data_IF_706012840334
#
_entry.id   IF_706012840334
#
_cell.length_a   1.000
_cell.length_b   1.000
_cell.length_c   1.000
_cell.angle_alpha   90.00
_cell.angle_beta   90.00
_cell.angle_gamma   90.00
#
_symmetry.space_group_name_H-M   'P 1'
#
loop_
_entity.id
_entity.type
_entity.pdbx_description
1 polymer ?
#
# COMPACT_ATOMS: atom_id res chain seq x y z
N UNK A 1 2.24 -17.72 12.48
CA UNK A 1 3.22 -18.84 11.64
C UNK A 1 4.47 -18.63 12.87
N UNK A 2 4.88 -16.93 12.69
CA UNK A 2 6.50 -17.22 12.86
C UNK A 2 6.88 -17.19 14.56
N UNK A 3 5.73 -16.70 15.27
CA UNK A 3 5.76 -16.02 16.51
C UNK A 3 4.99 -17.00 17.30
N UNK A 4 3.88 -17.37 17.01
CA UNK A 4 2.96 -18.35 18.14
C UNK A 4 3.79 -19.47 18.31
N UNK A 5 3.25 -20.02 19.97
CA UNK A 5 3.83 -21.48 20.26
C UNK A 5 3.33 -22.74 19.40
N UNK A 6 3.64 -23.48 19.43
CA UNK A 6 3.18 -24.72 18.67
C UNK A 6 2.04 -25.39 18.62
N UNK A 7 1.54 -24.86 20.31
CA UNK A 7 -0.42 -25.19 20.54
C UNK A 7 -0.66 -24.42 19.89
N UNK A 8 -0.68 -23.29 20.10
CA UNK A 8 -1.84 -21.87 18.97
C UNK A 8 -1.53 -21.82 17.34
N UNK A 9 -0.42 -23.12 16.90
CA UNK A 9 -0.09 -23.08 15.59
C UNK A 9 -0.77 -24.11 14.95
N UNK A 10 -1.45 -25.33 15.33
CA UNK A 10 -1.66 -26.18 15.65
C UNK A 10 -3.64 -26.05 15.82
N UNK A 11 -3.91 -25.36 16.69
CA UNK A 11 -5.11 -25.10 17.04
C UNK A 11 -5.81 -24.06 16.68
N UNK A 12 -4.54 -23.44 15.63
CA UNK A 12 -5.37 -21.87 15.21
C UNK A 12 -5.23 -21.82 13.80
N UNK A 13 -4.05 -22.02 13.11
CA UNK A 13 -3.84 -21.97 12.10
C UNK A 13 -4.29 -22.90 10.93
N UNK A 14 -4.56 -24.22 10.82
CA UNK A 14 -5.23 -25.28 9.83
C UNK A 14 -6.81 -24.15 9.78
N UNK A 15 -7.46 -23.73 10.20
CA UNK A 15 -8.95 -22.86 10.72
C UNK A 15 -8.70 -21.31 9.70
N UNK A 16 -7.87 -21.00 10.08
CA UNK A 16 -7.38 -19.18 9.17
C UNK A 16 -6.55 -19.52 8.19
N UNK A 17 -6.33 -20.69 7.95
CA UNK A 17 -5.45 -21.01 6.23
C UNK A 17 -7.09 -21.42 5.31
N UNK A 18 -7.54 -22.15 5.93
CA UNK A 18 -9.12 -22.26 5.02
C UNK A 18 -9.96 -21.68 5.24
N UNK A 19 -10.13 -20.30 5.61
CA UNK A 19 -11.16 -19.00 5.71
C UNK A 19 -12.15 -19.77 6.46
N UNK A 20 -12.27 -21.06 7.47
CA UNK A 20 -13.22 -21.29 8.58
C UNK A 20 -13.25 -20.25 9.12
N UNK A 21 -12.02 -19.76 9.70
CA UNK A 21 -11.96 -18.76 10.99
C UNK A 21 -11.64 -17.58 10.09
N UNK A 22 -12.00 -16.37 10.62
CA UNK A 22 -11.42 -15.63 10.14
C UNK A 22 -10.31 -14.55 11.02
N UNK A 23 -9.04 -14.24 10.86
CA UNK A 23 -8.17 -13.27 11.62
C UNK A 23 -8.57 -11.44 11.31
N UNK A 24 -8.42 -10.70 12.52
CA UNK A 24 -8.40 -8.91 12.61
C UNK A 24 -6.88 -8.92 13.55
N UNK A 25 -6.14 -7.47 13.12
CA UNK A 25 -5.70 -6.53 13.72
C UNK A 25 -5.98 -5.98 14.27
N UNK A 26 -5.40 -5.76 16.01
CA UNK A 26 -6.11 -4.60 17.14
C UNK A 26 -5.13 -3.80 17.54
N UNK A 27 -5.24 -2.60 17.07
CA UNK A 27 -3.94 -1.47 17.13
C UNK A 27 -4.87 -0.72 17.96
N UNK A 28 -5.71 0.08 17.66
CA UNK A 28 -6.06 1.47 17.30
C UNK A 28 -7.20 1.24 18.63
N UNK A 29 -6.90 2.71 19.08
CA UNK A 29 -7.20 2.87 20.95
C UNK A 29 -8.19 4.16 20.40
N UNK A 30 -9.20 4.47 20.85
CA UNK A 30 -9.76 6.26 21.29
C UNK A 30 -8.72 7.29 21.21
N UNK A 31 -7.82 7.00 22.32
CA UNK A 31 -6.64 8.06 22.20
C UNK A 31 -5.28 8.07 21.56
N UNK A 32 -5.35 6.96 20.82
CA UNK A 32 -3.86 6.26 19.69
C UNK A 32 -4.44 5.68 18.44
N UNK A 33 -3.49 6.37 17.76
CA UNK A 33 -4.04 5.62 16.10
C UNK A 33 -2.14 5.14 15.62
N UNK A 34 -1.62 6.53 15.14
CA UNK A 34 -0.60 6.38 15.02
C UNK A 34 0.61 6.32 16.13
N UNK A 35 0.68 6.68 17.03
CA UNK A 35 1.48 6.88 18.53
C UNK A 35 0.69 5.60 19.02
N UNK A 36 1.21 4.35 18.71
CA UNK A 36 0.86 3.38 19.68
C UNK A 36 1.56 3.36 20.80
N UNK A 37 2.56 3.89 21.47
CA UNK A 37 2.99 4.24 22.84
C UNK A 37 1.97 4.72 23.64
N UNK A 38 0.66 5.36 23.30
CA UNK A 38 -0.12 5.53 24.39
C UNK A 38 -1.11 4.94 24.44
N UNK A 39 -1.49 3.21 24.21
CA UNK A 39 -2.13 2.39 23.95
C UNK A 39 -2.11 2.13 25.87
N UNK A 40 -3.74 1.99 25.89
CA UNK A 40 -3.66 1.43 27.32
C UNK A 40 -4.33 0.18 27.76
N UNK A 41 -4.69 -0.50 26.62
CA UNK A 41 -5.48 -1.81 26.73
C UNK A 41 -3.92 -3.00 27.60
N UNK A 42 -4.79 -3.45 28.43
CA UNK A 42 -4.02 -4.34 29.40
C UNK A 42 -4.39 -5.57 29.43
N UNK A 43 -2.83 -6.32 29.62
CA UNK A 43 -3.27 -7.99 29.25
C UNK A 43 -2.65 -8.59 30.87
N UNK A 44 -3.66 -8.34 31.84
CA UNK A 44 -3.30 -9.25 33.04
C UNK A 44 -2.74 -11.04 32.99
N UNK A 45 -1.73 -11.79 33.56
CA UNK A 45 -1.48 -12.99 33.62
C UNK A 45 -2.54 -13.65 34.33
N UNK A 46 -2.78 -15.10 34.15
CA UNK A 46 -3.36 -15.98 34.81
C UNK A 46 -2.50 -16.99 34.88
N UNK A 47 -2.55 -17.65 35.99
CA UNK A 47 -1.75 -18.75 36.60
C UNK A 47 -1.51 -20.35 35.58
N UNK A 48 -2.73 -20.23 34.63
CA UNK A 48 -2.59 -21.07 33.15
C UNK A 48 -1.99 -20.78 32.15
N UNK A 49 -0.99 -19.53 32.20
CA UNK A 49 -0.31 -19.13 31.08
C UNK A 49 -1.12 -18.31 30.03
N UNK A 50 -2.82 -18.10 30.14
CA UNK A 50 -2.91 -17.09 29.56
C UNK A 50 -3.22 -15.57 30.06
N UNK A 51 -3.90 -14.95 29.54
CA UNK A 51 -3.89 -13.57 29.97
C UNK A 51 -5.30 -13.05 30.03
N UNK A 52 -5.76 -12.23 31.15
CA UNK A 52 -7.05 -11.47 30.98
C UNK A 52 -6.78 -10.05 30.25
N UNK A 53 -7.52 -10.05 28.85
CA UNK A 53 -7.50 -8.21 28.18
C UNK A 53 -8.72 -7.61 28.61
N UNK A 54 -8.36 -6.74 29.20
CA UNK A 54 -9.34 -5.75 29.04
C UNK A 54 -8.85 -4.00 28.40
N UNK A 55 -9.91 -3.69 27.67
CA UNK A 55 -9.74 -2.44 26.92
C UNK A 55 -10.75 -2.42 25.32
N UNK A 56 -10.19 -1.33 24.64
CA UNK A 56 -10.97 -0.84 23.93
C UNK A 56 -10.26 -0.67 22.77
N UNK A 57 -10.85 -1.30 21.20
CA UNK A 57 -10.17 -0.85 20.44
C UNK A 57 -10.75 -0.44 19.15
N UNK A 58 -10.73 0.39 18.39
CA UNK A 58 -11.51 1.31 17.34
C UNK A 58 -11.19 0.96 15.87
N UNK A 59 -12.02 1.26 14.79
CA UNK A 59 -11.72 1.11 13.88
C UNK A 59 -10.98 -0.37 13.09
N UNK A 60 -11.62 -1.56 13.89
CA UNK A 60 -11.16 -2.85 13.53
C UNK A 60 -11.97 -3.71 12.37
N UNK A 61 -11.46 -4.16 11.34
CA UNK A 61 -11.84 -4.24 10.08
C UNK A 61 -12.33 -5.87 10.17
N UNK A 62 -13.59 -5.86 9.81
CA UNK A 62 -14.19 -7.11 10.29
C UNK A 62 -14.75 -7.63 11.80
N UNK A 63 -13.92 -7.18 12.75
CA UNK A 63 -14.13 -7.64 13.91
C UNK A 63 -14.89 -8.20 14.19
N UNK A 64 -16.69 -7.75 14.01
CA UNK A 64 -17.00 -8.94 14.34
C UNK A 64 -18.28 -8.89 12.87
N UNK A 65 -18.83 -10.28 12.66
CA UNK A 65 -19.65 -10.92 11.51
C UNK A 65 -19.85 -12.19 11.78
N UNK A 66 -20.88 -12.69 10.94
CA UNK A 66 -21.18 -13.98 10.63
C UNK A 66 -21.06 -14.90 9.24
N UNK A 67 -20.02 -13.95 8.79
CA UNK A 67 -19.44 -14.73 7.83
C UNK A 67 -18.80 -16.27 7.87
N UNK A 68 -18.32 -16.34 9.14
CA UNK A 68 -17.34 -17.27 9.25
C UNK A 68 -17.74 -18.03 11.22
N UNK A 69 -16.73 -18.89 11.25
CA UNK A 69 -17.20 -19.83 12.30
C UNK A 69 -16.80 -19.04 13.86
N UNK A 70 -15.84 -18.32 13.34
CA UNK A 70 -15.12 -17.87 14.58
C UNK A 70 -14.26 -16.39 14.07
N UNK A 71 -14.15 -15.32 14.86
CA UNK A 71 -12.93 -14.19 14.57
C UNK A 71 -11.93 -13.78 15.97
N UNK A 72 -10.61 -14.66 15.06
CA UNK A 72 -9.12 -14.51 16.02
C UNK A 72 -8.63 -13.00 16.22
N UNK A 73 -8.79 -12.08 17.31
CA UNK A 73 -8.19 -11.40 17.38
C UNK A 73 -6.68 -11.29 17.69
N UNK A 74 -6.18 -10.73 17.00
CA UNK A 74 -4.65 -9.98 17.65
C UNK A 74 -4.53 -8.95 17.64
N UNK A 75 -4.69 -8.59 19.16
CA UNK A 75 -4.47 -7.70 19.94
C UNK A 75 -3.35 -6.87 20.80
N UNK A 76 -2.90 -6.08 20.27
CA UNK A 76 -1.97 -5.03 20.85
C UNK A 76 -1.96 -4.83 22.41
N UNK A 77 -1.18 -5.44 23.83
CA UNK A 77 -1.41 -4.86 25.04
C UNK A 77 -0.42 -4.62 25.39
N UNK A 78 -0.80 -4.25 27.01
CA UNK A 78 0.51 -4.14 27.70
C UNK A 78 0.60 -4.61 29.04
N UNK A 79 1.32 -5.41 29.37
CA UNK A 79 0.93 -6.14 30.63
C UNK A 79 1.46 -5.19 32.01
N UNK A 80 1.12 -5.44 32.95
CA UNK A 80 1.90 -4.88 34.59
C UNK A 80 3.10 -4.76 34.79
N UNK A 81 3.27 -3.14 34.86
CA UNK A 81 4.97 -2.76 35.28
C UNK A 81 5.75 -3.02 33.38
N UNK A 82 4.89 -3.17 32.48
CA UNK A 82 5.96 -3.07 31.27
C UNK A 82 6.48 -1.70 30.74
N UNK A 83 7.68 -1.52 30.38
CA UNK A 83 8.06 0.36 30.06
C UNK A 83 7.09 0.89 29.70
N UNK A 84 7.24 1.93 29.61
CA UNK A 84 6.75 3.19 29.01
C UNK A 84 6.68 3.24 27.49
N UNK A 85 6.13 3.54 26.22
CA UNK A 85 5.95 3.82 24.86
C UNK A 85 5.82 2.50 24.07
N UNK A 86 6.37 2.39 22.92
CA UNK A 86 6.02 1.35 22.03
C UNK A 86 6.95 -0.22 22.36
N UNK A 87 8.20 0.11 23.31
CA UNK A 87 8.68 -0.76 24.14
C UNK A 87 7.96 -1.69 25.05
N UNK A 88 6.83 -1.17 25.77
CA UNK A 88 5.95 -2.03 26.57
C UNK A 88 5.06 -2.66 26.10
N UNK A 89 4.93 -2.91 24.82
CA UNK A 89 3.31 -3.09 23.81
C UNK A 89 3.88 -4.80 23.29
N UNK A 90 3.09 -5.88 23.64
CA UNK A 90 2.41 -7.28 23.50
C UNK A 90 1.50 -7.29 22.74
N UNK A 91 1.61 -8.80 21.82
CA UNK A 91 0.90 -9.33 20.98
C UNK A 91 -0.01 -10.38 22.20
N UNK A 92 -1.35 -10.53 21.43
CA UNK A 92 -2.08 -11.36 21.93
C UNK A 92 -2.88 -11.93 21.02
N UNK A 93 -3.14 -12.89 21.06
CA UNK A 93 -4.19 -13.49 20.44
C UNK A 93 -5.51 -14.01 21.44
N UNK A 94 -6.70 -13.39 21.00
CA UNK A 94 -8.08 -13.77 21.61
C UNK A 94 -8.99 -13.65 20.47
N UNK A 95 -9.58 -15.32 20.80
CA UNK A 95 -11.05 -15.94 19.95
C UNK A 95 -12.12 -14.82 20.71
N UNK A 96 -12.86 -14.72 19.59
CA UNK A 96 -14.33 -14.44 19.94
C UNK A 96 -15.23 -15.30 20.71
N UNK A 97 -14.79 -16.49 20.33
CA UNK A 97 -15.30 -17.86 20.64
C UNK A 97 -14.16 -18.82 21.15
N UNK A 98 -13.75 -19.74 22.08
CA UNK A 98 -12.75 -20.03 22.63
C UNK A 98 -12.76 -21.75 21.96
N UNK A 99 -11.71 -22.19 21.37
CA UNK A 99 -11.84 -23.63 20.84
C UNK A 99 -11.40 -24.39 22.26
N UNK A 100 -12.08 -25.31 21.91
CA UNK A 100 -11.58 -26.69 23.02
C UNK A 100 -10.52 -27.22 22.09
N UNK A 101 -9.60 -28.48 22.56
CA UNK A 101 -8.15 -28.70 21.95
C UNK A 101 -8.94 -29.50 20.63
N UNK A 102 -10.01 -30.25 20.57
CA UNK A 102 -10.25 -30.22 19.30
C UNK A 102 -10.55 -29.25 18.38
N UNK A 103 -10.90 -28.10 18.19
CA UNK A 103 -11.47 -27.41 17.81
C UNK A 103 -12.96 -26.81 17.78
N UNK A 104 -13.44 -27.59 18.49
CA UNK A 104 -15.16 -27.35 18.98
C UNK A 104 -14.69 -26.04 19.57
N UNK A 105 -16.41 -25.16 19.04
CA UNK A 105 -16.64 -24.15 19.47
C UNK A 105 -17.71 -24.02 20.78
N UNK A 106 -17.28 -24.04 21.87
CA UNK A 106 -18.51 -24.40 23.31
C UNK A 106 -18.37 -22.71 23.74
N UNK A 107 -16.98 -22.38 24.02
CA UNK A 107 -17.32 -21.24 24.90
C UNK A 107 -16.85 -19.52 24.86
N UNK A 108 -18.17 -18.83 24.76
CA UNK A 108 -17.97 -17.46 24.01
C UNK A 108 -17.41 -16.60 25.51
N UNK A 109 -15.91 -16.14 24.33
CA UNK A 109 -15.25 -14.85 25.29
C UNK A 109 -15.98 -13.71 25.54
N UNK A 110 -15.10 -12.95 26.65
CA UNK A 110 -15.78 -11.97 26.76
C UNK A 110 -15.27 -10.65 25.89
N UNK A 111 -15.17 -10.83 24.65
CA UNK A 111 -14.91 -10.21 23.27
C UNK A 111 -16.52 -9.52 22.61
N UNK A 112 -16.63 -8.41 22.81
CA UNK A 112 -17.88 -7.54 22.39
C UNK A 112 -17.75 -7.03 21.27
N UNK A 113 -18.55 -6.61 19.90
CA UNK A 113 -18.94 -5.37 19.45
C UNK A 113 -19.84 -4.64 20.03
N UNK A 114 -18.82 -3.22 20.09
CA UNK A 114 -20.14 -2.03 21.06
C UNK A 114 -20.69 -1.36 19.58
N UNK A 115 -19.92 -0.83 18.66
CA UNK A 115 -20.73 -0.43 17.37
C UNK A 115 -19.98 -0.58 16.13
N UNK A 116 -20.48 -0.48 15.18
CA UNK A 116 -20.12 -0.56 13.58
C UNK A 116 -20.31 0.75 13.21
N UNK A 117 -18.70 1.16 13.03
CA UNK A 117 -18.72 2.59 12.28
C UNK A 117 -19.73 2.79 10.81
N UNK A 118 -20.52 3.98 10.93
CA UNK A 118 -20.59 5.02 9.99
C UNK A 118 -19.90 5.47 8.83
N UNK A 119 -19.32 4.70 7.46
CA UNK A 119 -18.37 5.39 7.19
C UNK A 119 -18.66 6.30 5.60
N UNK A 120 -17.57 6.97 5.40
CA UNK A 120 -17.73 7.46 4.17
C UNK A 120 -18.06 6.47 2.82
N UNK A 121 -16.95 5.51 2.63
CA UNK A 121 -16.84 4.25 1.47
C UNK A 121 -16.56 3.07 2.38
N UNK A 122 -16.48 2.31 1.84
CA UNK A 122 -16.61 0.55 1.70
C UNK A 122 -17.39 0.03 2.69
N UNK A 123 -18.45 0.95 2.59
CA UNK A 123 -19.50 0.05 3.60
C UNK A 123 -20.48 -0.86 3.77
N UNK A 124 -19.50 -1.85 2.71
CA UNK A 124 -19.77 -3.36 3.14
C UNK A 124 -18.76 -4.01 4.12
N UNK A 125 -17.72 -3.57 3.95
CA UNK A 125 -16.77 -3.94 5.11
C UNK A 125 -17.63 -3.48 6.66
N UNK A 126 -17.76 -4.63 7.30
CA UNK A 126 -17.99 -3.95 8.71
C UNK A 126 -16.34 -3.58 9.82
N UNK A 127 -16.75 -2.04 10.21
CA UNK A 127 -15.57 -1.60 10.69
C UNK A 127 -16.05 -1.40 12.18
N UNK A 128 -15.60 -1.75 13.48
CA UNK A 128 -15.86 -1.91 14.97
C UNK A 128 -15.16 -1.63 15.71
N UNK A 129 -15.97 -1.39 16.88
CA UNK A 129 -15.27 -0.62 17.93
C UNK A 129 -15.31 -2.19 19.01
N UNK A 130 -14.39 -2.71 19.33
CA UNK A 130 -13.90 -3.93 19.86
C UNK A 130 -13.65 -3.82 21.55
N UNK A 131 -14.62 -4.17 22.37
CA UNK A 131 -14.49 -4.37 23.64
C UNK A 131 -14.26 -5.58 24.23
N UNK A 132 -12.59 -5.61 25.04
CA UNK A 132 -12.05 -6.57 25.52
C UNK A 132 -12.82 -6.25 27.39
N UNK A 133 -13.97 -7.24 27.78
CA UNK A 133 -13.61 -7.37 29.19
C UNK A 133 -13.47 -8.37 29.80
N UNK A 134 -11.96 -8.41 30.47
CA UNK A 134 -11.58 -9.98 30.88
C UNK A 134 -11.35 -10.88 29.43
N UNK A 135 -11.31 -10.51 28.56
CA UNK A 135 -11.27 -11.40 27.54
C UNK A 135 -10.10 -12.53 27.63
N UNK A 136 -9.95 -13.91 27.57
CA UNK A 136 -9.07 -14.62 27.74
C UNK A 136 -8.20 -14.46 26.13
N UNK A 137 -6.96 -14.29 26.50
CA UNK A 137 -5.77 -14.32 25.24
C UNK A 137 -4.50 -15.11 25.78
N UNK A 138 -3.88 -15.19 24.91
CA UNK A 138 -2.49 -16.04 24.74
C UNK A 138 -1.62 -15.10 24.31
N UNK A 139 -0.07 -15.35 24.80
CA UNK A 139 0.89 -14.24 24.10
C UNK A 139 1.21 -14.99 23.06
N UNK A 140 1.83 -14.08 21.63
CA UNK A 140 1.99 -13.95 20.62
C UNK A 140 3.59 -13.60 20.36
N UNK A 141 4.18 -14.58 20.28
CA UNK A 141 5.69 -13.69 20.60
C UNK A 141 6.37 -13.93 21.91
N UNK A 142 7.58 -12.80 22.17
CA UNK A 142 7.75 -12.25 23.68
C UNK A 142 7.31 -11.28 24.18
N UNK A 143 7.00 -11.42 25.36
CA UNK A 143 6.64 -9.62 26.01
C UNK A 143 7.23 -8.86 25.62
N UNK A 144 7.15 -8.07 25.61
CA UNK A 144 7.33 -6.40 25.27
C UNK A 144 7.91 -6.19 23.51
N UNK A 145 7.81 -7.28 22.81
CA UNK A 145 8.23 -7.51 21.51
C UNK A 145 6.83 -7.43 20.46
N UNK A 146 5.44 -6.98 20.87
CA UNK A 146 4.81 -7.04 20.23
C UNK A 146 4.36 -6.42 18.79
N UNK A 147 4.86 -5.05 18.92
CA UNK A 147 5.26 -4.52 17.41
C UNK A 147 6.44 -5.08 16.58
N UNK A 148 7.46 -5.92 16.79
CA UNK A 148 8.03 -6.99 16.17
C UNK A 148 7.17 -7.65 15.57
N UNK A 149 6.41 -8.49 16.12
CA UNK A 149 5.49 -9.54 15.59
C UNK A 149 4.01 -9.12 15.03
N UNK A 150 3.47 -7.87 14.88
CA UNK A 150 3.00 -6.97 14.05
C UNK A 150 3.27 -6.56 13.01
N UNK A 151 4.65 -6.13 12.77
CA UNK A 151 5.36 -5.19 12.08
C UNK A 151 5.35 -6.70 11.07
N UNK A 152 5.31 -8.00 10.78
CA UNK A 152 5.55 -8.96 9.92
C UNK A 152 4.42 -8.70 9.01
N UNK A 153 3.32 -8.35 9.92
CA UNK A 153 1.44 -8.81 9.28
C UNK A 153 1.67 -6.91 8.19
N UNK A 154 1.92 -6.35 9.06
CA UNK A 154 1.52 -4.72 8.86
C UNK A 154 2.63 -4.54 7.58
N UNK A 155 3.45 -4.65 7.35
CA UNK A 155 4.43 -4.64 5.91
C UNK A 155 3.71 -5.16 4.46
N UNK A 156 3.46 -6.24 4.81
CA UNK A 156 2.43 -7.30 3.58
C UNK A 156 1.20 -6.27 3.62
N UNK A 157 -0.05 -6.29 4.95
CA UNK A 157 -1.03 -5.47 4.76
C UNK A 157 -0.74 -4.26 4.16
N UNK A 158 0.86 -3.21 4.46
CA UNK A 158 0.84 -2.04 3.52
C UNK A 158 0.82 -2.29 2.16
N UNK A 159 1.43 -3.06 1.33
CA UNK A 159 1.51 -3.49 0.17
C UNK A 159 0.26 -3.86 -0.82
N UNK A 160 -0.73 -4.75 0.15
CA UNK A 160 -2.31 -4.94 -0.23
C UNK A 160 -3.15 -3.97 -0.12
N UNK A 161 -2.63 -2.84 0.43
CA UNK A 161 -3.58 -1.64 0.38
C UNK A 161 -3.01 -0.74 -0.93
N UNK A 162 -1.80 -0.78 -1.60
CA UNK A 162 -0.82 -0.51 -2.71
C UNK A 162 -1.95 -1.12 -3.30
N UNK A 163 -2.17 -2.17 -3.58
CA UNK A 163 -2.73 -3.01 -4.40
C UNK A 163 -4.05 -2.66 -4.56
N UNK A 164 -4.91 -2.19 -3.62
CA UNK A 164 -6.56 -1.66 -3.75
C UNK A 164 -6.34 -0.51 -4.35
N UNK A 165 -5.26 0.60 -4.03
CA UNK A 165 -5.03 1.50 -5.16
C UNK A 165 -4.92 1.27 -6.49
N UNK A 166 -4.28 0.28 -6.55
CA UNK A 166 -4.29 0.09 -8.29
C UNK A 166 -5.30 -0.34 -8.98
N UNK A 167 -6.52 -0.86 -8.19
CA UNK A 167 -7.53 -2.05 -7.98
C UNK A 167 -8.59 -0.98 -8.58
N UNK A 168 -8.39 -0.06 -7.63
CA UNK A 168 -9.57 0.80 -8.07
C UNK A 168 -9.62 2.20 -8.81
N UNK A 169 -8.14 2.50 -8.95
CA UNK A 169 -7.66 3.11 -10.61
C UNK A 169 -8.15 1.93 -11.75
N UNK A 170 -7.65 0.96 -11.74
CA UNK A 170 -8.04 0.79 -13.17
C UNK A 170 -9.82 -0.02 -13.26
N UNK A 171 -10.13 0.15 -12.22
CA UNK A 171 -11.82 0.19 -12.24
C UNK A 171 -12.17 1.41 -13.05
N UNK A 172 -11.52 2.46 -12.33
CA UNK A 172 -12.27 3.71 -12.88
C UNK A 172 -11.48 4.04 -14.41
N UNK A 173 -10.40 3.97 -14.66
CA UNK A 173 -10.05 3.63 -15.54
C UNK A 173 -10.74 3.14 -16.80
N UNK A 174 -11.23 1.74 -17.06
CA UNK A 174 -12.26 0.83 -17.44
C UNK A 174 -13.63 1.64 -17.68
N UNK A 175 -14.40 1.53 -16.52
CA UNK A 175 -15.52 2.59 -16.46
C UNK A 175 -15.39 3.72 -17.13
N UNK A 176 -14.80 5.06 -16.91
CA UNK A 176 -14.37 6.45 -17.94
C UNK A 176 -13.81 5.53 -19.63
N UNK A 177 -13.42 4.70 -19.82
CA UNK A 177 -12.37 4.43 -20.76
C UNK A 177 -13.78 4.33 -21.81
N UNK A 178 -15.05 3.34 -21.05
CA UNK A 178 -15.86 2.22 -21.60
C UNK A 178 -17.08 3.96 -22.33
N UNK A 179 -17.34 4.44 -21.04
CA UNK A 179 -18.18 5.75 -21.45
C UNK A 179 -17.96 6.93 -22.21
N UNK A 180 -16.52 6.89 -22.03
CA UNK A 180 -15.73 8.21 -23.25
C UNK A 180 -16.18 7.64 -24.29
N UNK A 181 -16.13 6.35 -24.73
CA UNK A 181 -17.11 5.73 -26.35
C UNK A 181 -18.03 6.10 -26.65
N UNK A 182 -19.10 6.13 -25.91
CA UNK A 182 -20.36 5.58 -25.76
C UNK A 182 -21.06 7.14 -25.87
N UNK A 183 -20.51 8.17 -24.80
CA UNK A 183 -20.95 9.37 -24.97
C UNK A 183 -20.92 10.40 -25.46
N UNK A 184 -21.82 10.31 -26.11
CA UNK A 184 -21.90 12.11 -27.01
C UNK A 184 -21.78 13.36 -26.82
N UNK A 185 -21.21 14.00 -27.45
CA UNK A 185 -20.99 15.41 -26.48
C UNK A 185 -20.08 16.30 -27.21
N UNK A 186 -20.68 17.32 -27.78
CA UNK A 186 -19.64 18.30 -28.74
C UNK A 186 -19.18 17.49 -29.77
N UNK A 187 -18.32 18.31 -30.84
CA UNK A 187 -17.94 17.71 -32.05
C UNK A 187 -16.73 17.87 -32.50
N UNK A 188 -15.75 17.59 -33.11
CA UNK A 188 -14.64 18.17 -33.54
C UNK A 188 -14.74 18.67 -34.73
N UNK A 189 -14.11 20.15 -35.36
CA UNK A 189 -14.52 20.98 -35.95
C UNK A 189 -14.56 20.44 -37.57
N UNK A 190 -13.71 18.77 -38.24
CA UNK A 190 -13.75 18.71 -39.20
C UNK A 190 -14.91 17.53 -39.05
N UNK A 191 -15.81 16.89 -37.92
CA UNK A 191 -16.77 15.95 -37.52
C UNK A 191 -17.98 16.81 -38.73
N UNK A 192 -18.33 15.74 -39.29
CA UNK A 192 -19.61 15.90 -40.05
C UNK A 192 -20.81 14.93 -38.76
N UNK A 193 -20.59 14.49 -37.84
CA UNK A 193 -21.87 14.08 -37.08
C UNK A 193 -22.59 15.41 -36.78
N UNK A 194 -23.62 14.53 -35.58
CA UNK A 194 -24.61 15.74 -34.88
C UNK A 194 -23.34 16.30 -33.39
N UNK A 195 -22.99 14.90 -33.01
CA UNK A 195 -21.71 15.00 -31.82
C UNK A 195 -21.33 13.95 -31.87
N UNK A 196 -20.05 13.76 -31.77
CA UNK A 196 -18.83 12.84 -31.50
C UNK A 196 -18.77 12.30 -30.23
N UNK A 197 -18.31 10.68 -30.07
CA UNK A 197 -17.81 10.32 -29.17
C UNK A 197 -16.77 11.15 -27.83
N UNK A 198 -17.17 11.70 -26.78
CA UNK A 198 -16.27 12.24 -25.92
C UNK A 198 -14.83 11.97 -25.89
N UNK A 199 -14.82 10.73 -26.10
CA UNK A 199 -12.48 10.36 -26.45
C UNK A 199 -12.46 10.51 -27.30
N UNK A 200 -12.81 11.96 -28.63
CA UNK A 200 -12.32 12.44 -29.33
C UNK A 200 -11.83 13.76 -29.26
N UNK A 201 -12.72 14.20 -27.85
CA UNK A 201 -11.63 15.60 -27.30
C UNK A 201 -10.15 15.27 -26.50
N UNK A 202 -9.42 16.36 -26.85
CA UNK A 202 -8.02 16.28 -26.38
C UNK A 202 -8.04 16.21 -25.32
N UNK A 203 -8.64 16.89 -24.53
CA UNK A 203 -8.44 16.65 -22.67
C UNK A 203 -9.37 15.40 -21.84
N UNK A 204 -10.09 14.67 -22.63
CA UNK A 204 -10.64 13.46 -22.50
C UNK A 204 -9.36 12.52 -22.63
N UNK A 205 -8.75 12.55 -24.02
CA UNK A 205 -7.96 11.43 -24.25
C UNK A 205 -6.83 11.55 -23.17
N UNK A 206 -6.21 12.86 -22.70
CA UNK A 206 -5.14 13.63 -21.92
C UNK A 206 -5.17 12.78 -20.74
N UNK A 207 -6.19 13.26 -19.96
CA UNK A 207 -6.75 12.28 -18.94
C UNK A 207 -7.13 10.79 -18.91
N UNK A 208 -7.54 10.14 -19.86
CA UNK A 208 -7.24 8.88 -19.69
C UNK A 208 -5.83 7.82 -19.95
N UNK A 209 -4.84 8.41 -20.63
CA UNK A 209 -3.52 8.41 -20.88
C UNK A 209 -2.76 8.85 -19.66
N UNK A 210 -3.54 9.79 -19.00
CA UNK A 210 -2.28 9.81 -17.49
C UNK A 210 -3.00 8.88 -16.63
N UNK A 211 -4.57 8.71 -16.37
CA UNK A 211 -4.78 7.68 -15.87
C UNK A 211 -4.29 6.32 -15.58
N UNK A 212 -3.99 5.72 -16.88
CA UNK A 212 -3.02 4.53 -17.61
C UNK A 212 -2.16 4.25 -17.42
N UNK A 213 -1.69 5.27 -17.52
CA UNK A 213 -0.05 5.76 -17.85
C UNK A 213 0.74 5.20 -16.21
N UNK A 214 -0.22 6.35 -15.29
CA UNK A 214 -0.07 6.22 -14.17
C UNK A 214 -0.19 4.55 -13.37
N UNK A 215 -1.42 4.26 -13.72
CA UNK A 215 -1.53 2.95 -13.09
C UNK A 215 -0.72 1.64 -13.66
N UNK A 216 -0.69 1.93 -14.95
CA UNK A 216 0.38 0.66 -15.62
C UNK A 216 2.04 0.77 -15.05
N UNK A 217 2.43 2.07 -14.54
CA UNK A 217 3.54 2.05 -14.24
C UNK A 217 3.99 1.90 -12.56
N UNK A 218 2.65 2.23 -11.80
CA UNK A 218 2.85 1.66 -10.49
C UNK A 218 2.56 0.41 -10.13
N UNK A 219 1.47 -0.45 -11.17
CA UNK A 219 1.26 -1.88 -11.50
C UNK A 219 2.81 -2.52 -11.49
N UNK A 220 3.57 -2.06 -12.92
CA UNK A 220 4.49 -2.65 -12.92
C UNK A 220 5.65 -2.88 -11.28
N UNK A 221 6.20 -1.39 -10.92
CA UNK A 221 6.83 -1.50 -9.73
C UNK A 221 6.40 -2.27 -9.04
N UNK A 222 4.80 -2.53 -8.41
CA UNK A 222 4.11 -3.81 -7.25
C UNK A 222 4.87 -5.29 -7.83
N UNK A 223 4.73 -5.11 -9.26
CA UNK A 223 4.83 -6.56 -9.70
C UNK A 223 6.37 -7.14 -9.45
N UNK A 224 7.70 -5.79 -9.18
CA UNK A 224 8.75 -6.09 -8.54
C UNK A 224 8.62 -6.72 -7.46
N UNK A 225 8.33 -6.03 -6.22
CA UNK A 225 7.99 -5.90 -5.35
C UNK A 225 7.60 -7.46 -5.02
N UNK A 226 6.57 -7.38 -5.85
CA UNK A 226 5.95 -9.10 -5.26
C UNK A 226 6.78 -9.95 -5.67
N UNK A 227 7.56 -10.26 -6.83
CA UNK A 227 8.85 -11.21 -7.20
C UNK A 227 9.72 -11.12 -6.16
N UNK A 228 9.70 -9.97 -5.54
CA UNK A 228 10.77 -9.99 -4.13
C UNK A 228 10.46 -11.09 -3.65
N UNK A 229 8.99 -10.80 -3.18
CA UNK A 229 8.71 -11.55 -1.95
C UNK A 229 8.65 -13.26 -2.19
N UNK A 230 8.32 -13.51 -3.49
CA UNK A 230 8.40 -15.08 -3.66
C UNK A 230 10.05 -15.40 -3.81
N UNK A 231 11.31 -14.71 -4.25
CA UNK A 231 12.61 -14.84 -3.73
C UNK A 231 12.51 -15.22 -2.16
N UNK A 232 12.32 -14.18 -1.62
CA UNK A 232 12.31 -14.65 0.31
C UNK A 232 12.07 -15.93 0.18
N UNK A 233 10.64 -16.03 -0.22
CA UNK A 233 9.88 -17.29 0.19
C UNK A 233 10.51 -18.89 -0.34
N UNK A 234 10.98 -18.32 -1.38
CA UNK A 234 11.96 -19.70 -1.98
C UNK A 234 12.83 -19.89 -1.57
N UNK A 235 13.91 -19.32 -1.24
CA UNK A 235 15.44 -19.41 -0.47
C UNK A 235 15.20 -17.88 0.27
N UNK A 236 15.55 -18.36 1.99
CA UNK A 236 15.71 -17.67 2.83
C UNK A 236 17.08 -17.08 3.17
N UNK A 237 17.91 -17.84 2.60
CA UNK A 237 19.39 -17.96 3.24
C UNK A 237 20.46 -17.52 2.22
N UNK A 238 19.99 -17.26 0.75
CA UNK A 238 21.13 -16.30 -0.41
C UNK A 238 20.98 -15.02 -0.19
N UNK A 239 21.71 -14.72 -0.65
CA UNK A 239 22.41 -12.83 -1.17
C UNK A 239 20.98 -12.39 -1.73
N UNK A 240 20.60 -12.97 -2.78
CA UNK A 240 19.35 -12.54 -3.77
C UNK A 240 17.96 -12.26 -2.55
N UNK A 241 17.97 -12.74 -1.73
CA UNK A 241 17.17 -13.08 -0.88
C UNK A 241 16.97 -11.54 0.03
N UNK A 242 18.76 -11.66 0.74
CA UNK A 242 18.85 -10.55 1.32
C UNK A 242 18.71 -9.18 0.33
N UNK A 243 19.01 -8.89 -0.59
CA UNK A 243 18.94 -7.77 -1.87
C UNK A 243 17.34 -7.49 -1.54
N UNK A 244 16.51 -8.73 -2.08
CA UNK A 244 15.29 -8.76 -1.82
C UNK A 244 14.37 -8.24 -0.69
N UNK A 245 15.05 -8.76 0.15
CA UNK A 245 14.21 -8.15 1.89
C UNK A 245 14.26 -6.55 1.59
N UNK A 246 15.87 -6.17 1.52
CA UNK A 246 16.07 -4.38 1.12
C UNK A 246 15.39 -3.89 0.34
N UNK A 247 14.98 -4.17 -0.76
CA UNK A 247 14.01 -3.71 -2.16
C UNK A 247 12.54 -3.66 -1.48
N UNK A 248 11.72 -4.90 -0.83
CA UNK A 248 10.89 -4.81 -0.45
C UNK A 248 10.79 -3.52 0.81
N UNK A 249 11.62 -3.30 1.62
CA UNK A 249 11.89 -2.77 2.83
C UNK A 249 11.44 -1.16 1.67
N UNK A 250 12.83 -1.04 1.10
CA UNK A 250 12.76 0.55 0.25
C UNK A 250 11.48 0.73 0.03
N UNK A 251 10.50 -0.17 -1.44
CA UNK A 251 9.33 0.19 -1.78
C UNK A 251 7.89 -0.04 -1.47
N UNK A 252 8.14 -0.61 -0.24
CA UNK A 252 6.80 -0.90 0.94
C UNK A 252 6.48 0.52 1.05
N UNK A 253 6.91 1.55 1.81
CA UNK A 253 6.37 2.92 1.92
C UNK A 253 5.90 3.68 0.44
N UNK A 254 7.29 3.35 -0.03
CA UNK A 254 7.24 4.33 -1.60
C UNK A 254 5.67 3.75 -2.29
N UNK A 255 5.03 2.31 -2.46
CA UNK A 255 3.73 2.02 -3.05
C UNK A 255 2.92 2.16 -2.45
N UNK A 256 3.01 1.99 -1.06
CA UNK A 256 1.58 2.25 -0.29
C UNK A 256 1.08 3.90 -0.63
N UNK A 257 2.15 4.55 -0.08
CA UNK A 257 1.68 5.98 0.13
C UNK A 257 0.94 6.53 -1.66
N UNK A 258 2.14 6.44 -2.63
CA UNK A 258 1.92 6.52 -3.81
C UNK A 258 0.67 6.17 -4.81
N UNK A 259 0.65 4.87 -4.72
CA UNK A 259 -0.35 4.03 -5.37
C UNK A 259 -1.78 5.06 -4.27
N UNK A 260 -1.77 4.64 -3.31
CA UNK A 260 -3.10 5.31 -2.94
C UNK A 260 -3.33 6.58 -3.24
N UNK A 261 -2.46 7.56 -2.91
CA UNK A 261 -2.92 8.94 -3.41
C UNK A 261 -3.33 9.02 -5.04
N UNK A 262 -2.17 8.53 -6.29
CA UNK A 262 -2.39 8.62 -7.12
C UNK A 262 -3.92 7.58 -7.20
N UNK A 263 -4.64 6.82 -6.41
CA UNK A 263 -5.87 6.34 -6.82
C UNK A 263 -7.08 7.11 -6.52
N UNK A 264 -6.71 8.03 -5.86
CA UNK A 264 -8.18 9.11 -5.05
C UNK A 264 -7.87 9.80 -6.26
N UNK A 265 -6.79 10.70 -6.90
CA UNK A 265 -6.22 11.38 -8.25
C UNK A 265 -7.19 10.37 -9.64
N UNK A 266 -6.73 9.34 -9.58
CA UNK A 266 -7.43 8.82 -10.95
C UNK A 266 -9.11 8.28 -10.67
N UNK A 267 -9.30 8.09 -9.40
CA UNK A 267 -10.93 8.20 -9.76
C UNK A 267 -11.56 9.52 -9.85
N UNK A 268 -11.18 10.66 -9.40
CA UNK A 268 -11.37 12.03 -9.53
C UNK A 268 -11.58 11.93 -11.41
N UNK A 269 -10.27 12.19 -11.43
CA UNK A 269 -10.58 11.94 -13.35
C UNK A 269 -11.44 11.09 -13.95
N UNK A 270 -11.98 10.22 -13.22
CA UNK A 270 -12.81 9.27 -14.08
C UNK A 270 -14.23 9.50 -13.55
N UNK A 271 -14.46 10.23 -12.61
CA UNK A 271 -15.18 10.96 -12.19
C UNK A 271 -16.09 12.15 -13.01
N UNK A 272 -14.44 13.35 -13.43
CA UNK A 272 -14.83 14.32 -14.10
C UNK A 272 -15.11 13.95 -15.47
N UNK A 273 -14.74 12.81 -16.32
CA UNK A 273 -15.01 12.24 -17.49
C UNK A 273 -16.65 12.08 -17.40
N UNK A 274 -17.33 11.36 -16.38
CA UNK A 274 -18.94 11.04 -16.29
C UNK A 274 -19.53 12.40 -16.28
N UNK A 275 -18.86 13.55 -16.07
CA UNK A 275 -19.42 15.12 -15.62
C UNK A 275 -20.50 14.56 -14.79
N UNK A 276 -21.69 15.58 -15.23
CA UNK A 276 -22.89 15.36 -14.33
C UNK A 276 -23.35 13.84 -13.87
N UNK A 277 -23.49 13.29 -14.91
CA UNK A 277 -23.24 11.52 -14.37
C UNK A 277 -22.61 10.47 -13.63
N UNK A 278 -20.82 11.20 -13.19
CA UNK A 278 -20.18 10.65 -11.82
C UNK A 278 -20.85 11.36 -10.93
N UNK A 279 -21.56 12.64 -10.65
CA UNK A 279 -22.04 12.52 -9.25
C UNK A 279 -22.66 11.72 -9.51
N UNK A 280 -24.00 11.43 -9.69
CA UNK A 280 -25.17 10.32 -9.48
C UNK A 280 -24.87 9.49 -9.10
N UNK A 281 -25.26 9.19 -8.05
CA UNK A 281 -25.22 7.22 -7.14
C UNK A 281 -25.45 6.35 -8.15
N UNK A 282 -26.65 6.17 -9.03
CA UNK A 282 -27.04 5.29 -9.61
C UNK A 282 -25.63 4.48 -11.01
N UNK A 283 -24.45 5.52 -10.82
CA UNK A 283 -23.41 5.29 -11.93
C UNK A 283 -22.23 4.69 -11.58
N UNK A 284 -22.21 4.87 -10.04
CA UNK A 284 -21.30 4.00 -9.50
C UNK A 284 -19.75 4.70 -9.43
N UNK A 285 -19.43 6.15 -9.97
CA UNK A 285 -17.82 6.58 -10.20
C UNK A 285 -18.04 7.39 -8.58
N UNK A 286 -18.93 7.95 -8.32
CA UNK A 286 -18.44 9.00 -6.54
C UNK A 286 -18.83 7.57 -5.45
N UNK A 287 -19.33 6.03 -5.58
CA UNK A 287 -18.67 5.40 -5.08
C UNK A 287 -16.73 4.88 -5.16
N UNK A 288 -16.10 4.95 -6.17
CA UNK A 288 -15.06 4.63 -6.12
C UNK A 288 -14.36 5.83 -5.33
N UNK A 289 -14.28 7.03 -5.65
CA UNK A 289 -14.09 8.32 -5.23
C UNK A 289 -13.78 8.21 -3.36
N UNK A 290 -15.15 7.91 -2.89
CA UNK A 290 -15.71 7.22 -1.52
C UNK A 290 -14.52 7.03 -1.12
N UNK A 291 -14.69 5.44 -1.73
CA UNK A 291 -13.65 4.23 -1.30
C UNK A 291 -12.24 4.57 -1.29
N UNK A 292 -11.68 4.81 -2.10
CA UNK A 292 -10.28 5.21 -3.01
C UNK A 292 -9.92 6.29 -1.00
N UNK A 293 -11.05 6.75 -0.67
CA UNK A 293 -10.42 8.41 0.14
C UNK A 293 -9.87 7.62 1.92
N UNK A 294 -10.05 6.13 1.87
CA UNK A 294 -9.29 5.62 2.98
C UNK A 294 -8.17 5.24 3.32
N UNK A 295 -7.54 4.87 1.93
CA UNK A 295 -6.55 4.33 1.83
C UNK A 295 -5.00 5.09 2.17
N UNK A 296 -4.96 6.32 2.01
CA UNK A 296 -4.13 7.31 2.26
C UNK A 296 -3.90 7.04 4.10
N UNK A 297 -4.72 6.45 4.63
CA UNK A 297 -5.07 7.41 5.99
C UNK A 297 -5.10 5.86 6.72
N UNK A 298 -5.38 4.79 6.72
CA UNK A 298 -5.24 3.57 7.38
C UNK A 298 -4.08 2.80 6.63
N UNK A 299 -3.28 1.94 7.71
CA UNK A 299 -2.05 1.33 7.40
C UNK A 299 -0.99 2.16 7.61
N UNK A 300 -1.15 3.19 8.86
CA UNK A 300 0.15 4.40 8.80
C UNK A 300 -0.54 5.08 7.80
N UNK A 301 -1.00 6.10 8.03
CA UNK A 301 -1.15 7.49 7.01
C UNK A 301 0.21 7.77 6.01
N UNK A 302 -0.34 8.23 4.73
CA UNK A 302 0.93 8.99 4.12
C UNK A 302 1.80 9.66 4.38
N UNK A 303 2.14 10.20 5.48
CA UNK A 303 2.63 11.38 6.28
C UNK A 303 3.87 10.42 7.29
N UNK A 304 2.65 8.99 7.36
CA UNK A 304 4.17 8.23 8.04
C UNK A 304 4.85 7.26 7.48
N UNK A 305 4.85 6.60 6.37
CA UNK A 305 5.20 6.03 5.09
C UNK A 305 6.11 6.97 4.83
N UNK A 306 5.73 8.28 4.43
CA UNK A 306 7.07 9.32 4.15
C UNK A 306 7.75 9.42 4.95
N UNK A 307 7.82 9.47 6.47
CA UNK A 307 8.38 9.67 7.63
C UNK A 307 9.29 8.29 7.99
N UNK A 308 8.55 7.06 7.73
CA UNK A 308 9.03 5.51 7.44
C UNK A 308 10.61 5.64 6.52
N UNK A 309 10.02 5.93 5.61
CA UNK A 309 10.96 6.23 4.10
C UNK A 309 12.45 6.98 4.54
N UNK A 310 11.90 8.37 4.76
CA UNK A 310 13.09 9.51 5.25
C UNK A 310 13.99 9.15 6.40
N UNK A 311 13.22 8.81 7.72
CA UNK A 311 13.89 8.51 8.91
C UNK A 311 14.45 6.89 9.02
N UNK A 312 13.76 6.21 8.71
CA UNK A 312 14.21 4.85 9.04
C UNK A 312 15.00 3.88 7.94
N UNK A 313 13.93 4.01 7.03
CA UNK A 313 14.12 3.06 5.34
C UNK A 313 15.63 3.53 4.97
N UNK A 314 16.30 4.93 5.19
CA UNK A 314 17.05 6.20 4.18
C UNK A 314 18.36 5.68 5.40
N UNK A 315 18.29 4.83 6.41
CA UNK A 315 19.37 4.53 7.23
C UNK A 315 19.99 2.98 7.23
N UNK A 316 19.34 2.34 6.72
CA UNK A 316 19.50 0.93 6.41
C UNK A 316 20.76 0.88 6.32
N UNK A 317 21.49 -0.15 6.60
CA UNK A 317 23.03 -0.23 6.51
C UNK A 317 23.50 1.06 5.87
N UNK A 318 23.45 2.09 6.33
CA UNK A 318 24.29 3.34 6.50
C UNK A 318 23.50 3.87 4.92
N UNK A 319 22.47 3.68 4.74
CA UNK A 319 21.93 4.30 3.50
C UNK A 319 22.56 3.31 2.27
N UNK A 320 22.86 2.28 2.18
CA UNK A 320 22.93 1.40 1.66
C UNK A 320 22.13 0.91 0.74
N UNK A 321 21.03 0.69 1.06
CA UNK A 321 19.69 0.08 0.02
C UNK A 321 19.23 1.01 -0.72
N UNK A 322 19.55 2.46 -0.49
CA UNK A 322 19.30 3.50 -1.44
C UNK A 322 20.15 3.35 -2.70
N UNK A 323 21.85 3.25 -2.53
CA UNK A 323 23.04 3.45 -3.14
C UNK A 323 22.30 2.73 -4.05
N UNK A 324 21.73 1.00 -3.59
CA UNK A 324 22.19 0.11 -4.23
C UNK A 324 20.84 0.22 -6.19
N UNK A 325 19.79 0.75 -4.94
CA UNK A 325 18.75 1.25 -6.05
C UNK A 325 19.08 2.15 -6.88
N UNK A 326 19.66 2.92 -6.60
CA UNK A 326 20.24 4.13 -7.45
C UNK A 326 21.42 3.48 -8.84
N UNK A 327 21.95 2.77 -8.31
CA UNK A 327 23.01 2.46 -8.83
C UNK A 327 22.30 1.33 -10.21
N UNK A 328 21.56 0.82 -9.56
CA UNK A 328 20.59 -0.56 -10.63
C UNK A 328 19.83 1.04 -12.19
N UNK A 329 19.59 1.86 -11.22
CA UNK A 329 19.32 3.07 -12.37
C UNK A 329 20.66 3.61 -13.52
N UNK A 330 21.81 3.45 -12.84
CA UNK A 330 22.70 3.84 -13.38
C UNK A 330 22.88 3.11 -14.37
N UNK A 331 23.46 1.59 -13.97
CA UNK A 331 24.04 0.57 -14.77
C UNK A 331 22.62 0.74 -15.92
N UNK A 332 21.31 0.42 -16.08
CA UNK A 332 20.62 0.31 -16.70
C UNK A 332 20.60 1.57 -17.70
N UNK A 333 21.19 2.68 -17.39
CA UNK A 333 21.19 4.12 -18.49
C UNK A 333 22.55 4.14 -19.06
N UNK A 334 23.52 3.66 -18.63
CA UNK A 334 24.85 3.56 -19.11
C UNK A 334 24.51 1.98 -20.34
N UNK A 335 23.76 1.27 -19.30
CA UNK A 335 23.59 0.28 -20.80
C UNK A 335 23.13 0.63 -21.88
N UNK A 336 22.10 1.03 -22.19
CA UNK A 336 21.28 1.63 -23.36
C UNK A 336 21.58 3.00 -23.48
N UNK A 337 22.57 3.99 -23.11
CA UNK A 337 23.03 5.18 -23.82
C UNK A 337 23.35 5.37 -24.87
N UNK A 338 23.78 4.63 -25.89
CA UNK A 338 24.25 4.23 -27.28
C UNK A 338 22.64 3.77 -28.05
N UNK A 339 21.81 2.80 -27.41
CA UNK A 339 20.72 2.85 -28.07
C UNK A 339 20.10 4.05 -28.68
N UNK A 340 19.88 4.20 -30.25
CA UNK A 340 18.67 5.23 -30.60
C UNK A 340 17.29 5.46 -29.81
N UNK A 341 17.18 4.18 -30.22
CA UNK A 341 15.43 4.07 -29.67
C UNK A 341 15.03 4.13 -28.27
N UNK A 342 16.18 4.11 -27.37
CA UNK A 342 15.50 4.07 -26.23
C UNK A 342 16.46 5.59 -25.87
N UNK A 343 17.33 6.45 -26.59
CA UNK A 343 18.00 7.89 -25.91
C UNK A 343 16.94 8.44 -25.71
N UNK A 344 16.24 8.89 -26.66
CA UNK A 344 14.65 9.71 -25.78
C UNK A 344 14.37 9.71 -24.81
N UNK A 345 14.06 8.52 -24.16
CA UNK A 345 13.34 8.52 -23.62
C UNK A 345 13.99 8.48 -22.17
N UNK A 346 15.36 8.08 -21.99
CA UNK A 346 16.71 8.61 -21.36
C UNK A 346 17.01 9.76 -20.84
N UNK A 347 16.72 10.30 -22.27
CA UNK A 347 17.53 11.84 -22.06
C UNK A 347 15.75 13.03 -21.01
N UNK A 348 15.11 12.42 -21.55
CA UNK A 348 13.08 13.07 -20.59
C UNK A 348 13.75 12.43 -19.00
N UNK A 349 14.32 11.27 -18.91
CA UNK A 349 14.30 10.32 -17.83
C UNK A 349 15.73 11.39 -17.06
N UNK A 350 16.67 11.22 -17.25
CA UNK A 350 17.77 11.56 -16.77
C UNK A 350 17.70 12.78 -15.57
N UNK A 351 17.46 13.75 -16.61
CA UNK A 351 16.82 15.47 -15.45
C UNK A 351 15.77 14.90 -14.07
N UNK A 352 15.01 14.11 -14.08
CA UNK A 352 14.51 13.69 -12.90
C UNK A 352 14.73 12.48 -12.01
N UNK A 353 16.29 11.79 -12.55
CA UNK A 353 16.94 10.62 -11.69
C UNK A 353 17.71 11.51 -10.89
N UNK A 354 18.46 12.91 -12.03
CA UNK A 354 19.44 13.93 -11.13
C UNK A 354 18.67 14.23 -9.90
N UNK A 355 17.50 15.09 -10.42
CA UNK A 355 17.05 15.54 -9.45
C UNK A 355 16.96 14.71 -7.70
N UNK A 356 16.33 13.66 -7.82
CA UNK A 356 16.34 12.14 -7.19
C UNK A 356 17.67 12.51 -6.14
N UNK A 357 18.99 12.16 -6.62
CA UNK A 357 20.33 12.23 -5.96
C UNK A 357 20.28 13.46 -5.98
N UNK A 358 20.00 14.46 -5.97
CA UNK A 358 20.03 15.63 -6.02
C UNK A 358 19.46 15.88 -3.83
N UNK A 359 18.22 15.47 -4.62
CA UNK A 359 17.23 15.14 -3.15
C UNK A 359 18.00 14.04 -1.80
N UNK A 360 18.66 12.75 -2.43
CA UNK A 360 19.33 12.13 -1.08
C UNK A 360 20.68 12.72 -0.74
N UNK A 361 21.23 13.36 -1.50
CA UNK A 361 22.76 13.95 -0.54
C UNK A 361 22.72 15.26 -0.01
N UNK A 362 21.06 16.00 -0.48
CA UNK A 362 20.72 17.24 0.40
C UNK A 362 20.13 16.76 1.65
N UNK A 363 19.55 15.15 1.84
CA UNK A 363 19.06 14.45 3.27
C UNK A 363 20.75 14.41 4.08
N UNK A 364 21.32 13.67 3.34
CA UNK A 364 22.52 13.16 3.75
C UNK A 364 23.33 14.48 4.22
N UNK A 365 23.27 15.53 4.03
CA UNK A 365 24.19 16.76 4.90
C UNK A 365 23.42 17.31 5.98
N UNK A 366 21.95 16.82 5.97
CA UNK A 366 21.13 17.48 7.45
C UNK A 366 21.23 16.41 8.24
N UNK A 367 22.23 17.42 9.59
CA UNK A 367 22.32 16.84 10.66
C UNK A 367 21.35 16.21 11.33
N UNK A 368 21.00 15.07 11.24
CA UNK A 368 20.60 13.94 12.08
C UNK A 368 19.64 14.01 13.12
N UNK A 369 20.55 15.09 14.03
CA UNK A 369 19.53 15.59 15.18
C UNK A 369 18.55 16.54 14.54
N UNK A 370 18.31 17.04 13.32
CA UNK A 370 17.62 18.01 13.19
C UNK A 370 16.05 17.36 12.58
N UNK A 371 15.80 16.36 13.62
CA UNK A 371 14.23 15.88 13.10
C UNK A 371 13.64 16.35 12.52
N UNK A 372 13.13 17.79 12.32
CA UNK A 372 12.24 18.63 12.09
C UNK A 372 12.60 18.87 10.63
N UNK A 373 13.51 19.40 10.48
CA UNK A 373 13.94 19.47 9.23
C UNK A 373 13.79 18.78 8.27
N UNK A 374 14.28 17.38 8.81
CA UNK A 374 14.24 16.14 7.84
C UNK A 374 12.65 16.00 7.48
N UNK A 375 11.89 15.55 8.40
CA UNK A 375 10.62 15.35 8.76
C UNK A 375 9.79 16.63 7.44
N UNK A 376 9.95 17.77 7.91
CA UNK A 376 9.77 18.47 6.80
C UNK A 376 9.62 18.06 5.11
N UNK A 377 10.66 17.88 4.69
CA UNK A 377 10.67 17.39 3.35
C UNK A 377 10.67 15.51 3.17
N UNK A 378 9.75 14.97 4.26
CA UNK A 378 9.45 13.43 3.96
C UNK A 378 8.98 13.25 2.75
N UNK A 379 7.55 13.90 2.83
CA UNK A 379 6.46 13.87 1.71
C UNK A 379 7.11 13.77 0.39
N UNK A 380 7.72 15.21 0.11
CA UNK A 380 8.00 15.34 -1.23
C UNK A 380 9.73 14.22 -1.42
N UNK A 381 10.31 14.28 -0.60
CA UNK A 381 11.39 13.31 -0.87
C UNK A 381 10.78 11.73 -1.72
N UNK A 382 9.35 10.93 -0.80
CA UNK A 382 8.98 10.35 -1.17
C UNK A 382 8.35 10.22 -2.52
N UNK A 383 7.48 11.56 -2.85
CA UNK A 383 6.99 11.35 -4.44
C UNK A 383 7.97 11.48 -5.23
N UNK A 384 9.07 12.17 -5.41
CA UNK A 384 10.32 12.24 -6.19
C UNK A 384 10.81 10.85 -6.47
N UNK A 385 11.34 10.12 -5.49
CA UNK A 385 11.47 8.52 -5.42
C UNK A 385 10.08 7.77 -6.11
N UNK A 386 8.83 8.11 -5.99
CA UNK A 386 8.08 7.58 -6.45
C UNK A 386 8.12 7.63 -8.22
N UNK A 387 8.16 9.01 -8.24
CA UNK A 387 8.04 9.44 -9.51
C UNK A 387 9.50 8.65 -10.50
N UNK A 388 10.28 8.76 -9.89
CA UNK A 388 11.65 8.21 -10.45
C UNK A 388 11.87 6.84 -10.63
N UNK A 389 10.99 6.12 -9.78
CA UNK A 389 10.98 4.40 -9.74
C UNK A 389 9.76 3.93 -10.75
N UNK A 390 8.64 4.63 -10.96
CA UNK A 390 7.71 4.10 -11.92
C UNK A 390 8.46 5.01 -13.14
N UNK A 391 8.90 5.49 -13.52
CA UNK A 391 9.54 6.21 -14.70
C UNK A 391 10.76 4.97 -14.91
N UNK A 392 11.79 4.65 -14.27
CA UNK A 392 12.35 3.32 -14.28
C UNK A 392 11.84 2.32 -14.56
N UNK A 393 10.65 1.99 -14.06
CA UNK A 393 9.63 0.92 -14.74
C UNK A 393 9.14 1.22 -16.08
N UNK A 394 8.59 2.20 -16.43
CA UNK A 394 8.64 2.76 -17.68
C UNK A 394 9.92 2.42 -18.82
N UNK A 395 10.80 3.03 -18.28
CA UNK A 395 12.22 2.63 -19.39
C UNK A 395 12.45 1.52 -19.48
N UNK A 396 12.22 0.21 -18.63
CA UNK A 396 12.30 -1.00 -19.00
C UNK A 396 11.14 -1.59 -19.47
N UNK A 397 9.76 -1.28 -19.34
CA UNK A 397 9.11 -1.57 -20.57
C UNK A 397 8.43 -0.94 -21.88
N UNK A 398 9.07 -0.34 -21.73
CA UNK A 398 9.25 0.00 -23.08
C UNK A 398 10.97 -0.52 -23.94
N UNK A 399 11.65 -0.92 -23.15
CA UNK A 399 12.96 -1.45 -23.53
C UNK A 399 12.21 -2.97 -24.49
N UNK A 400 11.61 -3.68 -23.21
CA UNK A 400 11.21 -4.80 -23.75
C UNK A 400 10.16 -4.77 -24.90
N UNK A 401 9.10 -3.63 -24.47
CA UNK A 401 8.00 -3.44 -25.97
C UNK A 401 9.01 -3.36 -27.40
N UNK A 402 9.68 -2.25 -27.17
CA UNK A 402 10.79 -2.42 -28.59
C UNK A 402 11.10 -3.65 -28.94
N UNK A 403 11.78 -4.64 -28.38
CA UNK A 403 12.32 -5.65 -28.61
C UNK A 403 11.03 -6.96 -29.50
N UNK A 404 9.77 -6.61 -28.32
CA UNK A 404 9.26 -7.90 -28.72
C UNK A 404 8.18 -7.13 -29.84
N UNK A 405 7.90 -5.97 -30.52
CA UNK A 405 7.49 -5.35 -31.50
C UNK A 405 8.03 -6.13 -32.89
N UNK A 406 9.32 -6.08 -32.64
CA UNK A 406 10.38 -6.38 -33.85
C UNK A 406 10.31 -8.07 -34.21
N UNK A 407 9.64 -8.73 -33.14
CA UNK A 407 9.31 -10.47 -33.20
C UNK A 407 7.70 -10.81 -33.81
N UNK A 408 6.97 -9.55 -32.53
CA UNK A 408 5.52 -10.13 -33.04
C UNK A 408 5.14 -8.70 -33.12
N UNK A 409 4.32 -8.20 -34.61
CA UNK A 409 3.70 -6.92 -34.68
C UNK A 409 2.24 -6.91 -33.92
N UNK A 410 2.30 -6.67 -32.42
CA UNK A 410 1.07 -6.71 -31.60
C UNK A 410 1.15 -5.53 -31.07
N UNK A 411 -0.19 -5.20 -31.25
CA UNK A 411 -0.49 -3.74 -30.87
C UNK A 411 -0.28 -3.05 -29.27
N UNK A 412 -0.43 -4.02 -28.65
CA UNK A 412 -0.38 -4.00 -27.27
C UNK A 412 1.18 -3.57 -26.39
N UNK A 413 2.22 -3.88 -27.45
CA UNK A 413 3.70 -3.84 -27.30
C UNK A 413 3.77 -2.19 -27.74
N UNK A 414 3.20 -1.50 -28.69
CA UNK A 414 3.05 -0.53 -29.45
C UNK A 414 2.38 0.51 -27.70
N UNK A 415 1.04 -0.03 -27.24
CA UNK A 415 0.50 1.26 -26.65
C UNK A 415 1.55 0.98 -25.48
N UNK A 416 2.04 0.16 -25.01
CA UNK A 416 2.87 0.27 -24.09
C UNK A 416 4.20 1.60 -24.65
N UNK A 417 4.39 1.11 -25.51
CA UNK A 417 5.90 2.50 -25.56
C UNK A 417 4.82 3.64 -25.85
N UNK A 418 3.97 4.01 -26.15
CA UNK A 418 2.91 5.45 -26.44
C UNK A 418 2.65 5.86 -25.08
N UNK A 419 2.30 5.03 -24.00
CA UNK A 419 2.14 5.23 -22.75
C UNK A 419 3.30 5.53 -21.93
N UNK A 420 4.03 4.83 -21.84
CA UNK A 420 5.41 5.14 -21.49
C UNK A 420 5.90 6.95 -21.93
N UNK A 421 5.91 7.16 -23.27
CA UNK A 421 5.88 8.40 -24.10
C UNK A 421 5.37 9.05 -23.27
N UNK A 422 4.20 9.21 -23.36
CA UNK A 422 3.36 10.26 -22.25
C UNK A 422 3.84 10.18 -20.98
N UNK A 423 4.30 8.84 -20.37
CA UNK A 423 4.62 9.31 -18.89
C UNK A 423 5.85 10.14 -18.54
N UNK A 424 6.93 9.73 -19.65
CA UNK A 424 8.21 10.59 -19.65
C UNK A 424 8.10 12.06 -20.28
N UNK A 425 7.15 12.56 -21.01
CA UNK A 425 7.05 13.73 -21.56
C UNK A 425 6.06 14.53 -20.89
N UNK A 426 5.26 14.17 -19.34
CA UNK A 426 4.08 14.48 -19.00
C UNK A 426 4.28 14.36 -17.76
N UNK A 427 4.14 13.22 -17.25
CA UNK A 427 4.06 12.82 -15.47
C UNK A 427 5.49 12.91 -15.09
N UNK A 428 6.45 12.60 -15.53
CA UNK A 428 7.62 12.40 -14.86
C UNK A 428 8.35 14.02 -14.55
N UNK A 429 7.76 14.83 -15.36
CA UNK A 429 8.49 16.53 -15.07
C UNK A 429 7.80 17.05 -13.49
N UNK A 430 6.71 15.90 -12.80
CA UNK A 430 6.04 16.54 -11.39
C UNK A 430 7.11 16.83 -10.57
N UNK A 431 8.36 15.77 -11.05
CA UNK A 431 9.65 15.83 -10.21
C UNK A 431 10.22 16.86 -9.51
N UNK A 432 9.94 17.85 -10.49
CA UNK A 432 10.55 19.37 -10.54
C UNK A 432 9.27 20.60 -9.46
N UNK A 433 8.38 20.01 -8.95
CA UNK A 433 7.41 20.30 -8.19
C UNK A 433 8.29 19.92 -6.47
N UNK A 434 8.45 18.85 -6.50
CA UNK A 434 9.01 18.03 -5.22
C UNK A 434 10.59 18.73 -4.69
N UNK A 435 10.89 18.93 -5.79
CA UNK A 435 12.77 19.20 -5.61
C UNK A 435 12.70 20.65 -4.95
#
# INVERSE_FOLDING_TARGET
EKNASEELKQLYLPHLTSGKWTGTMNLTEPQCGTDLGLSKTMAKPNDDGSYNITGTKIFITCGEHDLSENVVHLVLARTPNAPDGIKGISLFLVPKIIPENDGTLNIVNNVKCGSIEKKMGIKASPTCVMHYENAKGWLVGDLNKGMKAMFIMMNGARLFVGIQGIGLSETAYQSALHYSKERLQGKLPESKNIADPIIVHPEIRKNLMYMKSVNDGIRGLMLKAGNAFDIIDSDQTSKLSETSENLIALLTPILKSFATDKALEITNNALQIYGGHGYITDHGMEQLVRDARILPIYEGTNGIQALDLIGRKFNIHDGQIINDYLSEIEEFLITYDDDQNMLKFIKLFKSSFIDLKDCVDFIRQIDTKNTKEINAHAMDFLNIFALVAVGYTWLQFIKVSQNKIKQKNDPFYLSKIQLGEFFMTKVIFETKRFK
#
